data_IF_798166918546
#
_entry.id   IF_798166918546
#
_cell.length_a   1.000
_cell.length_b   1.000
_cell.length_c   1.000
_cell.angle_alpha   90.00
_cell.angle_beta   90.00
_cell.angle_gamma   90.00
#
_symmetry.space_group_name_H-M   'P 1'
#
loop_
_entity.id
_entity.type
_entity.pdbx_description
1 polymer ?
#
# COMPACT_ATOMS: atom_id res chain seq x y z
N UNK A 1 -9.16 1.04 42.19
CA UNK A 1 -9.37 -0.86 41.99
C UNK A 1 -9.07 -1.33 41.18
N UNK A 2 -7.59 -2.51 41.51
CA UNK A 2 -6.72 -2.54 39.84
C UNK A 2 -7.67 -3.98 39.25
N UNK A 3 -7.73 -3.90 38.10
CA UNK A 3 -8.70 -4.66 37.44
C UNK A 3 -7.28 -6.01 37.27
N UNK A 4 -7.46 -6.99 37.77
CA UNK A 4 -6.69 -8.49 37.45
C UNK A 4 -6.43 -8.70 36.16
N UNK A 5 -4.81 -8.21 36.03
CA UNK A 5 -3.92 -9.19 34.62
C UNK A 5 -4.48 -10.60 34.15
N UNK A 6 -5.13 -10.86 33.26
CA UNK A 6 -5.70 -12.10 32.99
C UNK A 6 -4.11 -12.67 32.04
N UNK A 7 -4.05 -13.62 32.70
CA UNK A 7 -2.49 -14.40 31.96
C UNK A 7 -3.07 -15.09 31.15
N UNK A 8 -3.81 -15.40 30.28
CA UNK A 8 -4.18 -16.22 29.37
C UNK A 8 -2.74 -16.79 28.73
N UNK A 9 -1.81 -17.84 28.28
CA UNK A 9 -1.17 -18.30 28.08
C UNK A 9 -0.89 -17.82 26.26
N UNK A 10 0.42 -17.50 26.19
CA UNK A 10 0.30 -17.24 24.61
C UNK A 10 0.07 -18.56 23.54
N UNK A 11 -1.23 -18.39 22.63
CA UNK A 11 -1.30 -19.42 22.30
C UNK A 11 -0.12 -19.47 20.96
N UNK A 12 0.12 -20.47 20.51
CA UNK A 12 0.59 -21.23 19.33
C UNK A 12 0.04 -20.52 18.07
N UNK A 13 1.40 -19.98 17.30
CA UNK A 13 0.57 -19.58 15.66
C UNK A 13 1.16 -21.07 14.83
N UNK A 14 0.00 -21.67 14.55
CA UNK A 14 0.73 -22.98 13.90
C UNK A 14 0.17 -22.88 12.20
N UNK A 15 -1.16 -22.08 11.98
CA UNK A 15 -0.96 -21.12 10.79
C UNK A 15 -1.31 -19.95 10.12
N UNK A 16 -1.61 -19.98 8.56
CA UNK A 16 -1.27 -18.77 8.29
C UNK A 16 -2.67 -17.60 9.07
N UNK A 17 -3.69 -17.92 9.58
CA UNK A 17 -4.80 -17.19 9.94
C UNK A 17 -4.50 -17.33 11.55
N UNK A 18 -3.67 -17.69 12.18
CA UNK A 18 -3.16 -17.12 13.26
C UNK A 18 -2.37 -16.18 13.66
N UNK A 19 -1.79 -16.40 11.55
CA UNK A 19 -0.55 -15.48 11.69
C UNK A 19 -0.77 -13.86 11.40
N UNK A 20 -1.98 -14.04 10.76
CA UNK A 20 -1.84 -13.02 9.62
C UNK A 20 -3.68 -12.71 9.92
N UNK A 21 -4.50 -13.31 10.33
CA UNK A 21 -6.35 -13.14 10.51
C UNK A 21 -6.82 -14.25 9.27
N UNK A 22 -7.82 -13.46 9.42
CA UNK A 22 -8.77 -14.10 8.00
C UNK A 22 -8.57 -13.38 7.05
N UNK A 23 -7.70 -14.32 5.86
CA UNK A 23 -7.90 -13.37 4.74
C UNK A 23 -8.44 -13.69 3.84
N UNK A 24 -9.50 -12.41 3.45
CA UNK A 24 -10.19 -13.18 2.09
C UNK A 24 -9.48 -13.51 0.76
N UNK A 25 -9.65 -14.37 0.46
CA UNK A 25 -9.08 -14.67 -1.10
C UNK A 25 -9.67 -13.22 -1.93
N UNK A 26 -8.79 -13.02 -3.48
CA UNK A 26 -9.32 -11.97 -4.03
C UNK A 26 -9.90 -13.35 -4.93
N UNK A 27 -11.27 -13.38 -6.05
CA UNK A 27 -11.95 -13.61 -6.72
C UNK A 27 -11.50 -13.11 -8.31
N UNK A 28 -10.74 -13.71 -8.91
CA UNK A 28 -9.86 -13.12 -10.18
C UNK A 28 -10.81 -14.44 -10.76
N UNK A 29 -11.65 -15.25 -10.60
CA UNK A 29 -12.74 -16.31 -12.26
C UNK A 29 -12.67 -14.77 -13.15
N UNK A 30 -12.46 -15.30 -14.02
CA UNK A 30 -12.95 -14.81 -15.75
C UNK A 30 -14.05 -14.27 -15.48
N UNK A 31 -15.20 -15.33 -14.11
CA UNK A 31 -17.14 -14.96 -14.86
C UNK A 31 -16.84 -13.26 -13.87
N UNK A 32 -16.38 -13.06 -12.72
CA UNK A 32 -16.33 -11.79 -12.36
C UNK A 32 -15.76 -10.45 -12.86
N UNK A 33 -14.25 -11.05 -13.79
CA UNK A 33 -13.85 -9.68 -14.08
C UNK A 33 -14.19 -9.92 -15.42
N UNK A 34 -14.77 -9.13 -15.90
CA UNK A 34 -15.40 -8.74 -16.83
C UNK A 34 -14.34 -7.66 -18.26
N UNK A 35 -13.58 -7.24 -17.52
CA UNK A 35 -12.28 -6.41 -17.80
C UNK A 35 -11.54 -7.52 -18.89
N UNK A 36 -11.05 -6.86 -20.46
CA UNK A 36 -10.41 -7.51 -21.07
C UNK A 36 -9.32 -6.33 -21.06
N UNK A 37 -8.20 -6.56 -21.41
CA UNK A 37 -6.89 -5.86 -21.76
C UNK A 37 -5.61 -6.25 -21.04
N UNK A 38 -4.47 -6.13 -21.84
CA UNK A 38 -3.60 -6.18 -20.95
C UNK A 38 -3.03 -5.04 -20.79
N UNK A 39 -2.10 -4.81 -19.43
CA UNK A 39 -1.30 -3.72 -19.04
C UNK A 39 -0.47 -3.43 -19.66
N UNK A 40 -1.11 -1.57 -20.07
CA UNK A 40 -0.82 -0.98 -21.20
C UNK A 40 -1.83 -0.65 -21.95
N UNK A 41 -2.55 -1.16 -22.14
CA UNK A 41 -3.81 -0.92 -23.57
C UNK A 41 -4.46 0.32 -22.83
N UNK A 42 -5.09 0.72 -23.75
CA UNK A 42 -6.06 1.66 -23.85
C UNK A 42 -7.45 1.66 -23.53
N UNK A 43 -7.54 2.07 -22.40
CA UNK A 43 -9.39 1.82 -21.87
C UNK A 43 -10.47 1.67 -22.58
N UNK A 44 -11.24 1.59 -22.51
CA UNK A 44 -12.22 1.30 -23.15
C UNK A 44 -13.52 2.60 -23.00
N UNK A 45 -13.38 3.49 -24.16
CA UNK A 45 -14.23 4.63 -23.70
C UNK A 45 -15.39 4.45 -22.80
N UNK A 46 -16.44 3.72 -23.12
CA UNK A 46 -17.44 3.12 -21.83
C UNK A 46 -17.10 3.13 -20.59
N UNK A 47 -16.10 2.21 -19.75
CA UNK A 47 -14.97 2.39 -18.78
C UNK A 47 -14.84 3.66 -18.18
N UNK A 48 -14.30 4.49 -19.27
CA UNK A 48 -13.56 6.04 -18.86
C UNK A 48 -14.89 6.68 -18.67
N UNK A 49 -16.39 6.76 -18.90
CA UNK A 49 -17.30 7.13 -19.20
C UNK A 49 -17.88 7.02 -17.49
N UNK A 50 -17.82 5.43 -17.31
CA UNK A 50 -18.26 5.31 -15.95
C UNK A 50 -17.82 5.75 -14.66
N UNK A 51 -16.11 5.53 -14.55
CA UNK A 51 -15.24 6.25 -13.67
C UNK A 51 -15.62 8.05 -13.60
N UNK A 52 -15.40 7.64 -14.98
CA UNK A 52 -15.13 9.85 -14.99
C UNK A 52 -16.23 10.32 -15.36
N UNK A 53 -17.35 10.54 -15.16
CA UNK A 53 -18.58 11.43 -15.48
C UNK A 53 -18.02 12.36 -15.69
N UNK A 54 -18.82 13.64 -16.38
CA UNK A 54 -18.45 14.44 -16.86
C UNK A 54 -18.99 15.45 -15.39
N UNK A 55 -19.22 15.80 -14.37
CA UNK A 55 -19.67 16.22 -13.11
C UNK A 55 -18.25 16.11 -12.75
N UNK A 56 -17.76 14.84 -12.56
CA UNK A 56 -15.76 14.70 -12.06
C UNK A 56 -14.76 15.12 -12.36
N UNK A 57 -15.44 15.36 -13.36
CA UNK A 57 -13.98 16.06 -14.69
C UNK A 57 -14.06 17.41 -14.64
N UNK A 58 -15.49 18.51 -14.38
CA UNK A 58 -15.38 19.17 -13.92
C UNK A 58 -15.17 20.06 -12.95
N UNK A 59 -15.36 19.24 -12.06
CA UNK A 59 -15.04 19.25 -10.38
C UNK A 59 -13.31 19.19 -9.97
N UNK A 60 -12.70 18.72 -10.97
CA UNK A 60 -11.38 18.14 -10.47
C UNK A 60 -10.57 19.30 -10.15
N UNK A 61 -10.00 19.32 -9.43
CA UNK A 61 -9.00 20.23 -8.33
C UNK A 61 -9.54 21.03 -7.71
N UNK A 62 -11.59 21.11 -8.07
CA UNK A 62 -12.02 21.72 -6.87
C UNK A 62 -12.33 21.51 -5.46
N UNK A 63 -12.42 22.06 -4.24
CA UNK A 63 -12.52 21.85 -3.52
C UNK A 63 -14.36 22.13 -2.90
N UNK A 64 -14.82 21.00 -2.11
CA UNK A 64 -16.28 21.09 -1.93
C UNK A 64 -16.80 23.22 -1.90
N UNK A 65 -16.23 24.03 -1.62
CA UNK A 65 -16.16 25.39 -1.27
C UNK A 65 -16.66 25.75 -3.12
N UNK A 66 -15.70 25.64 -3.75
CA UNK A 66 -15.24 25.50 -5.38
C UNK A 66 -16.37 25.14 -6.40
N UNK A 67 -16.32 23.99 -5.92
CA UNK A 67 -17.67 22.79 -7.02
C UNK A 67 -19.27 23.53 -6.85
N UNK A 68 -19.73 24.11 -5.42
CA UNK A 68 -20.71 24.43 -4.77
C UNK A 68 -21.74 23.25 -5.14
N UNK A 69 -21.46 22.11 -5.45
CA UNK A 69 -22.64 20.79 -5.65
C UNK A 69 -23.24 20.89 -4.30
N UNK A 70 -24.89 20.32 -5.06
CA UNK A 70 -25.43 19.49 -4.07
C UNK A 70 -25.25 18.66 -3.55
N UNK A 71 -24.16 18.29 -2.35
CA UNK A 71 -24.03 17.44 -1.44
C UNK A 71 -24.24 16.72 -0.24
N UNK A 72 -24.41 15.73 0.02
CA UNK A 72 -25.30 14.93 1.35
C UNK A 72 -24.10 15.48 3.02
N UNK A 73 -22.94 16.43 2.69
CA UNK A 73 -22.53 17.30 3.66
C UNK A 73 -22.26 18.55 3.09
N UNK A 74 -22.14 19.21 4.25
CA UNK A 74 -22.96 20.45 4.35
C UNK A 74 -21.43 21.51 4.10
N UNK A 75 -20.10 20.90 3.53
CA UNK A 75 -19.10 21.78 2.98
C UNK A 75 -19.28 21.59 1.53
N UNK A 76 -20.13 20.35 1.30
CA UNK A 76 -19.58 20.36 -0.69
C UNK A 76 -19.36 19.26 -1.15
N UNK A 77 -18.29 18.87 -0.07
CA UNK A 77 -17.11 18.08 -0.51
C UNK A 77 -17.05 17.17 -1.81
N UNK A 78 -16.06 17.47 -2.26
CA UNK A 78 -15.69 16.76 -3.85
C UNK A 78 -14.57 15.23 -3.58
N UNK A 79 -14.43 14.53 -3.99
CA UNK A 79 -14.14 13.60 -4.32
C UNK A 79 -12.48 13.63 -3.88
N UNK A 80 -12.03 15.15 -4.42
CA UNK A 80 -10.72 15.70 -4.21
C UNK A 80 -10.35 15.73 -3.07
N UNK A 81 -11.54 16.27 -1.92
CA UNK A 81 -11.21 16.67 -0.74
C UNK A 81 -10.68 15.73 -0.03
N UNK A 82 -10.08 15.97 1.45
CA UNK A 82 -10.15 15.31 2.38
C UNK A 82 -11.32 15.11 3.42
N UNK A 83 -11.66 14.33 3.11
CA UNK A 83 -13.16 13.82 4.03
C UNK A 83 -13.07 12.56 4.53
N UNK A 84 -13.87 12.12 5.53
CA UNK A 84 -14.00 11.02 6.00
C UNK A 84 -14.63 9.45 5.38
N UNK A 85 -15.42 10.23 4.25
CA UNK A 85 -15.56 9.09 3.04
C UNK A 85 -15.03 9.10 1.74
N UNK A 86 -14.12 9.87 1.48
CA UNK A 86 -12.50 10.51 0.44
C UNK A 86 -12.07 9.67 0.68
N UNK A 87 -11.37 9.70 2.53
CA UNK A 87 -9.87 8.97 3.06
C UNK A 87 -10.44 7.59 3.26
N UNK A 88 -8.76 6.78 3.07
CA UNK A 88 -8.51 5.18 3.35
C UNK A 88 -9.00 5.14 4.88
N UNK A 89 -9.41 3.97 5.03
CA UNK A 89 -9.19 3.15 6.27
C UNK A 89 -8.17 2.99 6.60
N UNK A 90 -7.36 3.80 7.37
CA UNK A 90 -6.18 3.82 8.10
C UNK A 90 -5.94 2.86 9.35
N UNK A 91 -7.24 2.36 10.04
CA UNK A 91 -7.13 1.40 10.78
C UNK A 91 -6.26 0.25 11.02
N UNK A 92 -5.60 -0.11 9.52
CA UNK A 92 -4.88 -1.77 9.43
C UNK A 92 -5.66 -2.45 8.74
N UNK A 93 -6.93 -2.06 8.92
CA UNK A 93 -7.72 -2.98 8.26
C UNK A 93 -7.37 -3.40 6.60
N UNK A 94 -7.37 -4.87 6.09
CA UNK A 94 -6.51 -5.30 4.89
C UNK A 94 -8.15 -5.09 3.80
N UNK A 95 -9.02 -4.80 4.01
CA UNK A 95 -10.58 -5.32 3.41
C UNK A 95 -11.76 -4.72 4.14
N UNK A 96 -12.61 -4.14 3.65
CA UNK A 96 -13.96 -3.47 3.92
C UNK A 96 -14.33 -4.15 5.02
N UNK A 97 -14.57 -5.50 5.02
CA UNK A 97 -14.95 -6.46 6.08
C UNK A 97 -14.33 -6.57 7.42
N UNK A 98 -13.09 -6.11 7.11
CA UNK A 98 -11.98 -6.89 8.15
C UNK A 98 -12.03 -5.83 9.53
N UNK A 99 -12.69 -5.53 10.64
CA UNK A 99 -12.00 -4.90 11.86
C UNK A 99 -11.02 -4.57 12.00
N UNK A 100 -10.11 -3.49 11.66
CA UNK A 100 -8.92 -2.75 12.05
C UNK A 100 -8.27 -2.74 13.23
N UNK A 101 -7.26 -3.36 13.11
CA UNK A 101 -6.48 -2.99 14.76
C UNK A 101 -6.53 -1.77 15.48
N UNK A 102 -7.33 -0.90 15.40
CA UNK A 102 -7.27 0.67 16.02
C UNK A 102 -6.04 1.11 16.05
N UNK A 103 -4.61 1.26 15.67
CA UNK A 103 -3.83 1.67 15.41
C UNK A 103 -3.01 2.00 14.02
N UNK A 104 -2.36 2.88 13.88
CA UNK A 104 -2.41 3.09 12.25
C UNK A 104 -1.14 2.63 12.30
N UNK A 105 -0.97 1.63 11.27
CA UNK A 105 0.04 1.10 10.63
C UNK A 105 2.05 1.48 10.88
N UNK A 106 1.63 2.96 10.68
CA UNK A 106 2.75 3.71 11.00
C UNK A 106 3.60 3.65 12.16
N UNK A 107 2.37 3.60 13.30
CA UNK A 107 2.69 4.31 14.42
C UNK A 107 3.64 2.71 15.53
N UNK A 108 3.53 1.50 14.71
CA UNK A 108 4.33 0.07 15.20
C UNK A 108 5.37 0.20 15.05
N UNK A 109 6.71 1.13 15.41
CA UNK A 109 8.54 0.99 15.33
C UNK A 109 8.76 0.61 16.29
N UNK A 110 9.80 -0.60 15.51
CA UNK A 110 10.85 -0.82 16.55
C UNK A 110 12.49 -0.40 16.09
N UNK A 111 12.64 -0.22 17.07
CA UNK A 111 14.58 -0.03 16.98
C UNK A 111 14.99 -0.96 15.85
N UNK A 112 15.68 -0.73 15.02
CA UNK A 112 16.65 -1.91 14.59
C UNK A 112 18.06 -1.56 14.21
N UNK A 113 18.93 -2.35 14.09
CA UNK A 113 20.03 -1.84 13.93
C UNK A 113 20.41 -1.55 12.01
N UNK A 114 21.16 -0.57 11.97
CA UNK A 114 21.60 0.32 10.30
C UNK A 114 21.14 -0.91 9.57
N UNK A 115 21.81 -2.18 9.33
CA UNK A 115 21.52 -3.41 8.62
C UNK A 115 20.14 -4.02 7.90
N UNK A 116 19.46 -3.51 9.15
CA UNK A 116 18.22 -4.45 8.87
C UNK A 116 17.39 -3.29 8.59
N UNK A 117 17.83 -2.15 8.11
CA UNK A 117 16.77 -0.64 7.66
C UNK A 117 16.29 -1.05 6.20
N UNK A 118 15.78 -0.67 5.85
CA UNK A 118 14.99 -1.29 4.28
C UNK A 118 14.74 -2.47 4.32
N UNK A 119 15.03 -2.79 2.88
CA UNK A 119 15.11 -4.70 2.84
C UNK A 119 16.50 -5.23 3.47
N UNK A 120 16.84 -4.67 4.24
CA UNK A 120 17.55 -5.84 5.22
C UNK A 120 19.46 -6.48 4.32
N UNK A 121 19.38 -7.70 4.98
CA UNK A 121 20.74 -7.85 3.97
C UNK A 121 20.69 -8.56 2.45
N UNK A 122 21.23 -7.85 1.43
CA UNK A 122 21.79 -8.00 0.48
C UNK A 122 21.93 -6.72 -0.26
N UNK A 123 22.02 -6.69 -1.80
CA UNK A 123 22.02 -5.61 -2.36
C UNK A 123 20.58 -5.13 -2.25
N UNK A 124 20.86 -3.81 -2.90
CA UNK A 124 19.29 -3.26 -2.83
C UNK A 124 18.93 -2.79 -4.54
N UNK A 125 17.59 -2.97 -4.73
CA UNK A 125 17.13 -3.26 -6.28
C UNK A 125 17.98 -2.19 -7.02
N UNK A 126 19.14 -1.18 -7.12
CA UNK A 126 19.69 -0.90 -7.90
C UNK A 126 20.84 -1.63 -7.89
N UNK A 127 21.90 -1.80 -6.92
CA UNK A 127 22.73 -2.74 -6.77
C UNK A 127 22.39 -4.01 -7.26
N UNK A 128 21.60 -4.82 -7.20
CA UNK A 128 20.44 -6.12 -8.28
C UNK A 128 20.82 -5.57 -9.74
N UNK A 129 20.18 -4.39 -9.91
CA UNK A 129 19.97 -4.29 -11.70
C UNK A 129 21.64 -4.10 -12.22
N UNK A 130 22.45 -3.81 -11.09
CA UNK A 130 23.78 -4.01 -11.44
C UNK A 130 24.29 -5.27 -11.65
N UNK A 131 24.17 -5.97 -10.79
CA UNK A 131 25.09 -7.30 -10.88
C UNK A 131 24.38 -8.28 -11.74
N UNK A 132 23.01 -8.02 -11.43
CA UNK A 132 22.37 -8.86 -12.29
C UNK A 132 21.56 -8.39 -13.08
N UNK A 133 21.37 -7.50 -13.96
CA UNK A 133 20.39 -6.56 -15.51
C UNK A 133 19.67 -7.40 -15.68
N UNK A 134 18.40 -7.32 -15.99
CA UNK A 134 17.56 -7.99 -16.60
C UNK A 134 17.43 -8.21 -17.90
N UNK A 135 18.63 -7.90 -18.77
CA UNK A 135 18.69 -7.90 -20.43
C UNK A 135 19.99 -8.70 -20.40
N UNK A 136 20.62 -8.84 -19.35
CA UNK A 136 21.91 -10.04 -19.24
C UNK A 136 23.20 -9.15 -19.70
N UNK A 137 23.12 -7.84 -19.84
CA UNK A 137 24.47 -6.84 -20.04
C UNK A 137 24.92 -6.53 -19.47
N UNK A 138 26.09 -6.33 -18.97
CA UNK A 138 26.90 -6.01 -18.01
C UNK A 138 27.01 -4.17 -17.92
N UNK A 139 26.90 -3.40 -16.73
CA UNK A 139 26.91 -2.23 -17.01
C UNK A 139 28.34 -1.73 -17.21
N UNK A 140 28.67 -0.52 -17.88
CA UNK A 140 29.82 -0.02 -18.22
C UNK A 140 30.59 0.49 -17.47
N UNK A 141 30.52 0.47 -16.32
CA UNK A 141 31.21 1.73 -15.42
C UNK A 141 32.29 0.96 -14.46
N UNK A 142 33.31 1.46 -13.89
CA UNK A 142 34.39 0.57 -13.39
C UNK A 142 33.97 0.67 -12.08
N UNK A 143 33.95 -0.62 -10.94
CA UNK A 143 33.46 -0.50 -10.18
C UNK A 143 34.81 -0.31 -8.83
N UNK A 144 34.73 0.57 -7.97
CA UNK A 144 35.81 0.91 -6.83
C UNK A 144 35.59 -0.13 -5.77
N UNK A 145 36.51 -1.38 -5.56
CA UNK A 145 36.38 -2.60 -4.90
C UNK A 145 36.24 -2.14 -3.41
N UNK A 146 34.92 -2.43 -2.99
CA UNK A 146 34.97 -2.73 -1.75
C UNK A 146 35.98 -2.47 -0.42
N UNK A 147 35.72 -1.80 0.61
CA UNK A 147 36.46 -1.55 1.26
C UNK A 147 37.18 -2.77 2.16
N UNK A 148 37.85 -3.92 1.12
CA UNK A 148 38.89 -4.88 2.30
C UNK A 148 39.78 -4.17 3.19
N UNK A 149 39.92 -3.60 4.15
CA UNK A 149 40.75 -2.55 4.97
C UNK A 149 39.97 -1.74 5.80
N UNK A 150 39.25 -1.56 6.32
CA UNK A 150 39.01 -0.63 7.61
C UNK A 150 39.20 -1.47 9.39
N UNK A 151 40.80 -1.10 9.19
CA UNK A 151 40.73 -1.77 10.69
C UNK A 151 40.54 -0.77 11.61
N UNK A 152 39.89 -1.62 12.82
CA UNK A 152 39.09 -0.90 13.80
C UNK A 152 40.29 0.31 14.64
N UNK A 153 39.69 1.04 14.72
CA UNK A 153 40.38 2.36 15.78
C UNK A 153 39.25 2.62 16.59
#
# INVERSE_FOLDING_TARGET
>A
MSTPNDPRPPIEIDDIEDRMGSVHELDFSERRDERQGRVGDERPARELAEDYPPRRVAESGMTGGEALSDSLHEDNVTLDDLSPDTLFDETGARDPDEPGSGGPADKALRQVEAHEIGGGFGLDEAELARSAPLDGEPWTDDVVPDDEGREPR
#
